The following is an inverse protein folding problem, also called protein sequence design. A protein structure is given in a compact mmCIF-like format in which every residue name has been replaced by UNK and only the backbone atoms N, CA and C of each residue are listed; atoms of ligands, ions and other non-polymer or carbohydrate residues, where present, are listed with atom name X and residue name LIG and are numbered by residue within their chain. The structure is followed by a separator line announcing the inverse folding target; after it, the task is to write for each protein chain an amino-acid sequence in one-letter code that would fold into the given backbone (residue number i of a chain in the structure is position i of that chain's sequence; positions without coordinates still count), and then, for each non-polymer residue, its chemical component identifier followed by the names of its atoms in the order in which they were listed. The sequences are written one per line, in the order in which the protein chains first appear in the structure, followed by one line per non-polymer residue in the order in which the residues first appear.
data_IF_939076316977
#
_entry.id   IF_939076316977
#
_cell.length_a   1.000
_cell.length_b   1.000
_cell.length_c   1.000
_cell.angle_alpha   90.00
_cell.angle_beta   90.00
_cell.angle_gamma   90.00
#
_symmetry.space_group_name_H-M   'P 1'
#
loop_
_entity.id
_entity.type
_entity.pdbx_description
1 polymer ?
#
# COMPACT_ATOMS: atom_id res chain seq x y z
N UNK A 1 -16.84 9.74 7.00
CA UNK A 1 -15.92 9.22 7.19
C UNK A 1 -16.13 7.80 7.12
N UNK A 2 -15.32 7.12 6.45
CA UNK A 2 -15.11 5.99 6.03
C UNK A 2 -14.24 5.72 6.64
N UNK A 3 -14.94 4.50 7.81
CA UNK A 3 -14.06 3.83 9.25
C UNK A 3 -13.86 2.36 8.72
N UNK A 4 -12.50 2.28 8.46
CA UNK A 4 -11.76 0.87 8.31
C UNK A 4 -11.98 0.38 9.61
N UNK A 5 -12.15 -1.44 9.53
CA UNK A 5 -12.87 -2.46 10.05
C UNK A 5 -11.08 -2.20 10.74
N UNK A 6 -10.86 -2.75 12.23
CA UNK A 6 -9.22 -3.07 12.70
C UNK A 6 -8.76 -4.48 11.57
N UNK A 7 -9.37 -5.03 11.52
CA UNK A 7 -9.26 -6.52 10.66
C UNK A 7 -8.70 -6.39 9.07
N UNK A 8 -9.12 -4.78 8.69
CA UNK A 8 -8.36 -3.91 7.00
C UNK A 8 -7.79 -2.98 7.40
N UNK A 9 -7.29 -2.57 8.58
CA UNK A 9 -6.14 -1.55 8.99
C UNK A 9 -4.85 -2.90 9.11
N UNK A 10 -5.02 -3.89 9.84
CA UNK A 10 -3.82 -4.85 10.04
C UNK A 10 -3.83 -5.54 8.59
N UNK A 11 -4.75 -5.45 7.92
CA UNK A 11 -4.87 -6.04 6.25
C UNK A 11 -3.53 -4.86 5.21
N UNK A 12 -4.23 -4.23 5.59
CA UNK A 12 -3.39 -3.07 4.77
C UNK A 12 -2.36 -2.99 5.45
N UNK A 13 -2.10 -2.51 6.44
CA UNK A 13 -0.36 -2.48 7.28
C UNK A 13 0.62 -3.80 6.77
N UNK A 14 0.17 -5.25 6.81
CA UNK A 14 0.84 -5.94 6.11
C UNK A 14 1.12 -5.88 4.90
N UNK A 15 0.18 -5.54 3.82
CA UNK A 15 0.31 -5.10 2.63
C UNK A 15 1.71 -4.30 2.57
N UNK A 16 1.32 -2.91 3.08
CA UNK A 16 2.91 -1.75 3.04
C UNK A 16 3.92 -2.59 3.70
N UNK A 17 3.91 -3.58 4.96
CA UNK A 17 5.43 -3.62 5.47
C UNK A 17 5.76 -4.65 3.98
N UNK A 18 5.13 -5.62 3.74
CA UNK A 18 5.87 -6.73 2.86
C UNK A 18 6.22 -5.68 1.73
N UNK A 19 5.09 -4.94 0.93
CA UNK A 19 5.48 -3.82 -0.53
C UNK A 19 6.88 -3.35 -0.14
N UNK A 20 6.76 -2.78 0.70
CA UNK A 20 7.45 -1.78 2.12
C UNK A 20 9.67 -2.71 1.69
N UNK A 21 8.85 -4.04 1.94
CA UNK A 21 10.57 -4.63 2.36
C UNK A 21 11.17 -5.42 0.97
N UNK A 22 10.08 -5.68 0.02
CA UNK A 22 10.43 -5.90 -1.51
C UNK A 22 11.53 -4.82 -2.15
N UNK A 23 11.10 -3.80 -1.95
CA UNK A 23 11.94 -2.43 -2.30
C UNK A 23 12.73 -1.62 -2.26
N UNK A 24 12.59 -2.32 -0.52
CA UNK A 24 13.48 -1.49 0.74
C UNK A 24 13.26 0.06 0.50
N UNK A 25 12.01 0.54 1.15
CA UNK A 25 11.63 1.70 0.46
C UNK A 25 11.85 2.69 2.36
N UNK A 26 12.39 3.45 1.39
CA UNK A 26 12.47 4.82 2.47
C UNK A 26 11.50 5.13 2.83
N UNK A 27 11.45 6.09 4.28
CA UNK A 27 10.43 6.98 4.94
C UNK A 27 9.08 7.36 3.98
N UNK A 28 9.68 8.11 2.90
CA UNK A 28 9.19 9.44 1.98
C UNK A 28 8.57 8.28 0.72
N UNK A 29 9.19 6.97 0.23
CA UNK A 29 8.54 6.13 -0.13
C UNK A 29 7.36 5.36 0.38
N UNK A 30 7.78 4.94 1.92
CA UNK A 30 6.02 4.29 2.20
C UNK A 30 5.69 5.21 2.34
N UNK A 31 5.75 6.63 2.71
CA UNK A 31 4.34 7.09 2.35
C UNK A 31 3.84 7.26 1.55
N UNK A 32 4.00 7.14 0.45
CA UNK A 32 3.36 7.37 -0.70
C UNK A 32 2.59 5.64 -1.21
N UNK A 33 3.51 4.79 -0.95
CA UNK A 33 3.09 3.58 -1.17
C UNK A 33 1.62 3.22 -0.14
N UNK A 34 1.65 3.78 1.03
CA UNK A 34 0.51 4.21 1.93
C UNK A 34 -0.59 4.60 1.45
N UNK A 35 -0.46 5.99 0.47
CA UNK A 35 -1.16 6.63 0.30
C UNK A 35 -1.92 6.33 -1.40
N UNK A 36 -1.13 5.32 -1.72
CA UNK A 36 -1.37 4.88 -3.03
C UNK A 36 -2.40 3.49 -3.19
N UNK A 37 -2.19 2.48 -1.75
CA UNK A 37 -2.63 1.54 -1.22
C UNK A 37 -4.57 2.05 -0.70
N UNK A 38 -4.36 3.27 -0.27
CA UNK A 38 -5.04 3.68 0.27
C UNK A 38 -6.29 3.84 -0.61
N UNK A 39 -5.84 4.61 -1.61
CA UNK A 39 -7.08 5.20 -2.72
C UNK A 39 -7.01 4.02 -3.24
N UNK A 40 -6.50 3.08 -3.86
CA UNK A 40 -6.86 1.51 -4.43
C UNK A 40 -7.59 1.12 -3.81
N UNK A 41 -7.74 1.09 -2.12
CA UNK A 41 -8.76 0.24 -1.46
C UNK A 41 -10.04 0.69 -1.46
N UNK A 42 -10.61 2.50 -1.71
CA UNK A 42 -11.44 2.98 -2.01
C UNK A 42 -11.77 3.33 -3.55
N UNK A 43 -11.56 2.32 -4.08
CA UNK A 43 -11.65 2.28 -5.33
C UNK A 43 -12.69 0.98 -5.80
N UNK A 44 -12.54 -0.10 -3.93
CA UNK A 44 -13.23 -1.34 -4.25
C UNK A 44 -12.13 -2.61 -4.37
N UNK A 45 -10.87 -2.20 -4.78
CA UNK A 45 -10.14 -3.31 -4.86
C UNK A 45 -9.69 -3.81 -3.44
N UNK A 46 -9.90 -5.21 -2.94
CA UNK A 46 -9.39 -5.53 -1.96
C UNK A 46 -8.57 -6.70 -1.80
N UNK A 47 -8.07 -6.87 -3.00
CA UNK A 47 -7.04 -8.77 -3.01
C UNK A 47 -5.78 -8.04 -1.96
N UNK A 48 -5.17 -8.71 -2.13
CA UNK A 48 -3.60 -8.75 -0.77
C UNK A 48 -2.76 -8.24 -1.92
N UNK A 49 -2.53 -9.23 -3.17
CA UNK A 49 -1.71 -9.05 -4.23
C UNK A 49 -1.39 -7.99 -5.16
N UNK A 50 -3.39 -7.54 -5.01
CA UNK A 50 -3.43 -6.19 -6.16
C UNK A 50 -2.74 -5.09 -5.53
N UNK A 51 -3.03 -4.72 -4.17
CA UNK A 51 -2.66 -3.40 -3.56
C UNK A 51 -1.06 -3.63 -2.85
N UNK A 52 -0.47 -4.80 -2.94
CA UNK A 52 0.99 -5.03 -3.26
C UNK A 52 1.50 -4.68 -4.36
N UNK A 53 0.94 -5.06 -5.31
CA UNK A 53 1.50 -4.67 -6.85
C UNK A 53 1.32 -2.93 -6.98
N UNK A 54 0.39 -2.87 -6.79
CA UNK A 54 0.18 -1.08 -6.64
C UNK A 54 1.34 -0.28 -6.04
N UNK A 55 1.17 -0.85 -5.13
CA UNK A 55 1.76 -0.34 -4.14
C UNK A 55 3.60 -0.38 -4.59
N UNK A 56 4.07 -1.43 -5.16
CA UNK A 56 5.19 -1.55 -5.71
C UNK A 56 5.52 -0.51 -6.58
N UNK A 57 4.61 -0.68 -7.75
CA UNK A 57 4.94 -0.08 -9.12
C UNK A 57 4.47 1.42 -8.85
N UNK A 58 3.94 2.13 -7.55
CA UNK A 58 4.08 2.92 -7.61
C UNK A 58 5.36 3.89 -6.59
N UNK A 59 6.36 2.91 -5.98
CA UNK A 59 7.32 2.89 -5.75
C UNK A 59 8.39 3.06 -6.27
N UNK A 60 8.49 2.15 -7.71
CA UNK A 60 9.30 2.09 -8.90
C UNK A 60 9.36 3.15 -9.57
N UNK A 61 8.51 4.05 -9.91
CA UNK A 61 7.72 5.10 -10.44
C UNK A 61 8.16 6.06 -9.87
N UNK A 62 8.01 6.51 -8.52
CA UNK A 62 9.18 7.49 -7.95
C UNK A 62 10.59 7.85 -7.98
N UNK A 63 11.17 6.38 -8.04
CA UNK A 63 12.15 6.13 -8.10
C UNK A 63 12.86 6.45 -9.48
N UNK A 64 12.49 6.47 -10.47
CA UNK A 64 13.14 7.15 -11.43
C UNK A 64 12.76 8.07 -12.36
#
# INVERSE_FOLDING_TARGET
MFQFSSETIQHLRAVLDDASAEVQADSPTKALMAEHILRTAATGVRGYDKLREAAVEIARCDAA
#
